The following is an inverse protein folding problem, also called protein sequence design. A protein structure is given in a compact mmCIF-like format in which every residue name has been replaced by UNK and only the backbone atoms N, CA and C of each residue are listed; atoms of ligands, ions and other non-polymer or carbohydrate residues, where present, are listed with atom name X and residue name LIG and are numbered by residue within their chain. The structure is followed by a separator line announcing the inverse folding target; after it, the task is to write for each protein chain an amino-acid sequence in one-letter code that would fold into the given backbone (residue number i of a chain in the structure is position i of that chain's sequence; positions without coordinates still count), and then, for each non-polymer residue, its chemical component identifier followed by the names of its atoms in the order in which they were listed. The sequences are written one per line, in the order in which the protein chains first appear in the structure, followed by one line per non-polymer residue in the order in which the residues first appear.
data_IF_069724439562
#
_entry.id   IF_069724439562
#
_cell.length_a   1.000
_cell.length_b   1.000
_cell.length_c   1.000
_cell.angle_alpha   90.00
_cell.angle_beta   90.00
_cell.angle_gamma   90.00
#
_symmetry.space_group_name_H-M   'P 1'
#
loop_
_entity.id
_entity.type
_entity.pdbx_description
1 polymer ?
#
# COMPACT_ATOMS: atom_id res chain seq x y z
N UNK A 1 -11.19 -27.23 10.93
CA UNK A 1 -12.05 -27.20 9.70
C UNK A 1 -13.16 -26.54 10.42
N UNK A 2 -14.08 -25.05 10.33
CA UNK A 2 -15.23 -24.81 11.14
C UNK A 2 -16.65 -25.38 10.78
N UNK A 3 -16.89 -25.45 11.35
CA UNK A 3 -18.49 -26.52 11.86
C UNK A 3 -18.70 -26.27 10.59
N UNK A 4 -19.42 -26.54 9.27
CA UNK A 4 -20.96 -26.27 8.27
C UNK A 4 -21.19 -27.78 8.17
N UNK A 5 -22.25 -27.38 7.69
CA UNK A 5 -23.44 -27.93 7.34
C UNK A 5 -23.86 -29.59 8.20
N UNK A 6 -23.63 -29.15 9.62
CA UNK A 6 -23.68 -30.29 10.71
C UNK A 6 -22.90 -31.19 11.15
N UNK A 7 -22.08 -30.49 10.46
CA UNK A 7 -20.26 -31.36 10.86
C UNK A 7 -19.58 -30.56 12.27
N UNK A 8 -19.20 -31.61 12.93
CA UNK A 8 -18.01 -30.82 13.64
C UNK A 8 -16.85 -30.16 13.63
N UNK A 9 -16.68 -28.73 14.01
CA UNK A 9 -15.88 -28.27 13.53
C UNK A 9 -15.14 -27.23 14.34
N UNK A 10 -13.78 -26.83 14.59
CA UNK A 10 -12.80 -26.58 15.31
C UNK A 10 -12.63 -25.11 14.80
N UNK A 11 -12.39 -23.91 15.19
CA UNK A 11 -12.05 -22.74 14.82
C UNK A 11 -10.91 -22.43 16.13
N UNK A 12 -9.68 -22.07 15.46
CA UNK A 12 -8.55 -21.84 16.74
C UNK A 12 -8.16 -20.61 15.73
N UNK A 13 -8.08 -19.41 16.13
CA UNK A 13 -7.34 -17.82 16.36
C UNK A 13 -6.09 -17.49 16.94
N UNK A 14 -5.37 -17.43 16.36
CA UNK A 14 -4.00 -17.15 17.20
C UNK A 14 -3.33 -16.01 17.22
N UNK A 15 -2.86 -14.94 18.02
CA UNK A 15 -2.48 -13.67 18.08
C UNK A 15 -1.20 -13.20 18.10
N UNK A 16 -0.83 -13.86 18.80
CA UNK A 16 0.69 -13.98 18.84
C UNK A 16 1.49 -14.53 18.58
N UNK A 17 2.82 -14.24 18.03
CA UNK A 17 4.00 -15.40 18.06
C UNK A 17 4.78 -16.48 18.80
N UNK A 18 4.46 -16.10 20.05
CA UNK A 18 4.71 -16.97 20.92
C UNK A 18 3.82 -17.83 21.14
N UNK A 19 2.67 -17.93 20.49
CA UNK A 19 1.66 -18.98 20.76
C UNK A 19 1.88 -20.52 19.55
N UNK A 20 2.81 -19.97 18.43
CA UNK A 20 3.54 -21.04 17.35
C UNK A 20 3.40 -22.61 18.16
N UNK A 21 4.53 -22.33 19.43
CA UNK A 21 4.67 -23.75 19.98
C UNK A 21 3.43 -24.28 21.26
N UNK A 22 2.12 -23.62 20.91
CA UNK A 22 1.00 -24.38 21.26
C UNK A 22 0.51 -24.84 20.12
N UNK A 23 0.33 -24.18 19.12
CA UNK A 23 -0.35 -24.88 17.94
C UNK A 23 0.22 -25.78 17.30
N UNK A 24 1.72 -26.03 17.29
CA UNK A 24 2.61 -27.30 16.74
C UNK A 24 2.22 -28.35 18.00
N UNK A 25 1.93 -27.69 19.38
CA UNK A 25 1.67 -29.12 20.45
C UNK A 25 0.15 -29.94 19.98
N UNK A 26 -0.76 -29.26 19.58
CA UNK A 26 -2.08 -29.45 19.24
C UNK A 26 -2.06 -30.03 17.97
N UNK A 27 -1.55 -29.56 16.66
CA UNK A 27 -1.39 -30.35 15.69
C UNK A 27 -0.81 -32.10 15.98
N UNK A 28 0.37 -31.76 17.07
CA UNK A 28 0.45 -32.92 17.33
C UNK A 28 -0.26 -33.95 18.05
N UNK A 29 -0.57 -33.60 19.22
CA UNK A 29 -2.19 -34.54 19.67
C UNK A 29 -3.33 -34.52 18.98
N UNK A 30 -3.67 -33.73 17.95
CA UNK A 30 -4.52 -34.22 16.87
C UNK A 30 -4.12 -34.99 15.81
N UNK A 31 -3.06 -35.26 15.78
CA UNK A 31 -2.31 -36.32 14.87
C UNK A 31 -2.76 -35.50 13.31
N UNK A 32 -2.28 -34.38 13.35
CA UNK A 32 -2.24 -33.61 12.08
C UNK A 32 -0.94 -32.95 11.87
N UNK A 33 -0.51 -34.25 11.06
CA UNK A 33 1.22 -33.47 10.36
C UNK A 33 1.38 -32.36 9.55
N UNK A 34 0.70 -32.38 9.35
CA UNK A 34 0.92 -31.28 8.23
C UNK A 34 1.19 -29.72 9.11
N UNK A 35 2.48 -29.39 8.87
CA UNK A 35 3.20 -28.17 9.40
C UNK A 35 2.43 -26.84 8.43
N UNK A 36 2.31 -25.73 9.39
CA UNK A 36 1.87 -24.47 8.39
C UNK A 36 2.35 -24.19 7.56
N UNK A 37 2.04 -23.84 6.39
CA UNK A 37 2.99 -23.58 5.46
C UNK A 37 3.60 -21.97 5.55
N UNK A 38 4.74 -22.39 5.25
CA UNK A 38 5.86 -20.90 5.50
C UNK A 38 5.16 -19.78 4.93
N UNK A 39 4.77 -18.56 5.37
CA UNK A 39 4.61 -17.50 4.53
C UNK A 39 5.53 -17.21 3.55
N UNK A 40 5.46 -17.08 2.40
CA UNK A 40 6.83 -16.93 1.17
C UNK A 40 6.76 -15.56 1.74
N UNK A 41 7.94 -15.38 2.37
CA UNK A 41 9.05 -13.99 1.64
C UNK A 41 9.40 -14.09 0.73
N UNK A 42 9.73 -13.39 -0.22
CA UNK A 42 10.45 -12.71 -0.81
C UNK A 42 11.65 -11.75 -0.32
N UNK A 43 12.44 -12.58 -0.25
CA UNK A 43 13.81 -12.51 -0.01
C UNK A 43 14.66 -10.80 -0.63
N UNK A 44 14.58 -10.95 -1.57
CA UNK A 44 15.25 -9.87 -2.20
C UNK A 44 14.33 -8.01 -2.31
N UNK A 45 12.56 -8.47 -1.71
CA UNK A 45 11.95 -7.54 -1.79
C UNK A 45 12.21 -7.52 -0.23
N UNK A 46 12.65 -7.61 0.87
CA UNK A 46 13.05 -7.93 2.23
C UNK A 46 14.23 -7.33 2.30
N UNK A 47 15.46 -7.52 1.22
CA UNK A 47 16.41 -6.96 1.33
C UNK A 47 16.53 -5.24 0.90
N UNK A 48 15.76 -5.32 0.34
CA UNK A 48 15.50 -3.90 -0.41
C UNK A 48 14.64 -3.02 0.39
N UNK A 49 13.75 -3.65 1.15
CA UNK A 49 12.78 -3.16 2.23
C UNK A 49 14.11 -2.40 3.58
N UNK A 50 14.73 -3.52 4.26
CA UNK A 50 15.67 -3.26 5.22
C UNK A 50 16.63 -2.56 5.03
N UNK A 51 16.96 -2.10 3.59
CA UNK A 51 18.26 -0.96 3.07
C UNK A 51 17.29 0.23 3.32
N UNK A 52 16.12 0.07 3.32
CA UNK A 52 15.46 1.72 3.55
C UNK A 52 15.49 2.32 4.57
N UNK A 53 14.40 0.86 5.20
CA UNK A 53 14.56 1.05 6.73
C UNK A 53 16.07 1.53 7.54
N UNK A 54 16.60 1.09 7.47
CA UNK A 54 17.80 1.09 7.99
C UNK A 54 18.41 2.80 7.69
N UNK A 55 18.71 3.04 6.50
CA UNK A 55 18.97 4.39 6.30
C UNK A 55 17.97 5.37 6.45
N UNK A 56 16.49 5.34 6.49
CA UNK A 56 16.34 6.06 7.46
C UNK A 56 15.73 6.52 8.53
N UNK A 57 16.33 5.03 9.54
CA UNK A 57 16.51 5.11 10.52
C UNK A 57 18.18 6.09 11.35
N UNK A 58 18.66 5.60 10.50
CA UNK A 58 19.95 6.57 10.21
C UNK A 58 19.72 8.24 10.15
N UNK A 59 18.98 8.66 9.42
CA UNK A 59 18.70 9.47 8.79
C UNK A 59 18.06 10.33 10.23
N UNK A 60 16.75 9.52 10.70
CA UNK A 60 16.05 9.69 11.92
C UNK A 60 17.08 9.89 13.17
N UNK A 61 18.13 9.50 13.62
CA UNK A 61 19.45 9.63 14.69
C UNK A 61 19.76 10.76 14.84
N UNK A 62 20.80 11.10 13.28
CA UNK A 62 21.19 11.84 12.96
C UNK A 62 20.65 13.38 13.04
N UNK A 63 19.20 13.23 12.60
CA UNK A 63 18.11 14.58 12.51
C UNK A 63 18.24 14.96 14.20
N UNK A 64 18.03 13.66 14.91
CA UNK A 64 17.52 14.21 16.54
C UNK A 64 18.68 14.49 17.48
N UNK A 65 19.99 13.92 17.09
CA UNK A 65 21.51 14.22 17.71
C UNK A 65 20.89 16.06 17.54
N UNK A 66 21.14 16.53 15.97
CA UNK A 66 20.90 18.19 15.36
C UNK A 66 20.26 18.56 16.23
N UNK A 67 19.14 18.14 16.29
CA UNK A 67 17.81 19.26 16.91
C UNK A 67 18.54 19.32 18.28
N UNK A 68 18.45 18.13 18.85
CA UNK A 68 19.00 18.30 20.72
C UNK A 68 20.45 19.49 20.85
N UNK A 69 21.45 19.20 19.70
CA UNK A 69 22.12 20.67 19.91
C UNK A 69 21.43 21.65 19.87
N UNK A 70 20.93 21.92 18.50
CA UNK A 70 20.25 23.32 18.17
C UNK A 70 19.00 23.91 19.25
N UNK A 71 18.39 22.76 19.66
CA UNK A 71 16.74 23.21 19.82
C UNK A 71 17.29 24.34 21.35
N UNK A 72 17.85 24.56 22.36
CA UNK A 72 18.47 24.87 23.43
C UNK A 72 18.80 26.47 22.82
N UNK A 73 20.09 26.42 21.94
CA UNK A 73 20.01 27.70 21.70
C UNK A 73 19.01 28.49 20.69
N UNK A 74 17.89 27.67 19.92
CA UNK A 74 17.01 27.94 19.11
C UNK A 74 15.86 28.59 20.36
N UNK A 75 15.65 27.74 21.59
CA UNK A 75 14.73 27.98 22.08
C UNK A 75 14.85 29.40 22.98
N UNK A 76 16.18 29.62 23.62
CA UNK A 76 16.67 31.05 24.23
C UNK A 76 16.32 32.01 22.95
N UNK A 77 16.57 32.02 21.89
CA UNK A 77 16.64 33.14 20.65
C UNK A 77 15.18 33.56 20.64
N UNK A 78 14.39 32.26 20.55
CA UNK A 78 12.92 32.51 20.09
C UNK A 78 12.61 33.36 21.25
N UNK A 79 12.57 32.41 22.71
CA UNK A 79 11.62 32.88 23.43
C UNK A 79 11.92 34.61 24.29
N UNK A 80 13.57 35.13 23.60
CA UNK A 80 14.38 36.23 23.77
C UNK A 80 13.37 37.65 22.30
N UNK A 81 13.48 36.96 21.52
CA UNK A 81 12.63 37.86 20.42
C UNK A 81 11.01 37.81 20.74
N UNK A 82 10.26 36.62 21.58
CA UNK A 82 9.03 37.04 22.09
C UNK A 82 9.10 37.80 22.83
N UNK A 83 9.81 37.85 24.04
CA UNK A 83 9.73 38.87 25.29
C UNK A 83 10.56 40.38 24.69
N UNK A 84 10.81 40.25 23.39
CA UNK A 84 11.86 41.94 23.39
C UNK A 84 12.98 41.93 23.86
N UNK A 85 13.98 40.80 24.41
CA UNK A 85 15.05 41.02 25.39
C UNK A 85 15.76 40.74 24.15
N UNK A 86 17.10 42.05 24.43
CA UNK A 86 18.28 42.13 23.61
C UNK A 86 19.15 40.92 24.69
N UNK A 87 19.71 40.02 23.93
CA UNK A 87 20.66 38.99 24.76
C UNK A 87 22.13 39.39 24.41
N UNK A 88 22.94 39.64 25.00
CA UNK A 88 24.73 39.52 25.14
C UNK A 88 24.85 37.88 24.50
N UNK A 89 25.97 38.35 24.13
CA UNK A 89 26.68 36.98 23.47
C UNK A 89 27.53 36.05 24.82
N UNK A 90 27.41 36.67 25.76
CA UNK A 90 27.61 36.18 26.61
C UNK A 90 26.85 35.21 27.70
N UNK A 91 25.45 35.49 26.91
CA UNK A 91 24.04 34.85 27.79
C UNK A 91 23.45 33.54 26.86
N UNK A 92 23.78 33.93 26.09
CA UNK A 92 23.87 33.14 24.66
C UNK A 92 24.44 31.31 25.57
N UNK A 93 23.43 30.26 25.26
CA UNK A 93 23.77 29.01 25.80
C UNK A 93 25.73 28.80 24.19
N UNK A 94 26.09 27.48 25.20
CA UNK A 94 27.19 27.12 24.13
C UNK A 94 26.50 27.02 22.94
N UNK A 95 27.17 27.32 21.76
CA UNK A 95 26.76 27.31 20.70
C UNK A 95 27.39 26.11 20.13
N UNK A 96 26.67 24.75 19.67
CA UNK A 96 27.38 23.63 18.79
C UNK A 96 28.02 24.33 17.29
N UNK A 97 29.56 24.20 17.72
CA UNK A 97 30.64 24.42 16.65
C UNK A 97 29.82 24.93 14.98
N UNK A 98 29.47 25.57 15.00
CA UNK A 98 28.99 26.02 13.20
C UNK A 98 30.00 25.71 12.39
N UNK A 99 30.83 24.53 12.44
CA UNK A 99 31.79 24.11 11.13
C UNK A 99 31.02 22.55 11.50
N UNK A 100 31.09 22.00 12.65
CA UNK A 100 30.33 21.14 12.97
C UNK A 100 28.48 20.77 12.61
N UNK A 101 28.53 21.09 13.06
CA UNK A 101 26.79 21.67 12.69
C UNK A 101 26.24 21.99 11.51
N UNK A 102 27.44 22.42 10.64
CA UNK A 102 26.95 22.76 9.17
C UNK A 102 27.74 21.07 8.22
N UNK A 103 28.68 20.44 9.10
CA UNK A 103 28.80 19.16 8.45
C UNK A 103 27.81 18.13 8.33
N UNK A 104 27.46 17.97 9.56
CA UNK A 104 26.38 17.25 10.23
C UNK A 104 25.25 17.42 8.92
N UNK A 105 24.78 18.68 9.08
CA UNK A 105 23.75 18.95 7.77
C UNK A 105 23.61 18.51 6.92
N UNK A 106 25.19 18.81 6.04
CA UNK A 106 25.30 18.16 5.12
C UNK A 106 25.17 16.90 4.68
N UNK A 107 25.66 15.86 5.73
CA UNK A 107 26.02 14.66 5.73
C UNK A 107 23.72 13.75 5.61
N UNK A 108 23.34 14.50 6.53
CA UNK A 108 21.79 14.36 6.80
C UNK A 108 21.33 14.93 5.06
N UNK A 109 21.46 15.57 4.58
CA UNK A 109 21.57 16.26 3.16
C UNK A 109 21.19 14.58 2.60
N UNK A 110 22.41 14.54 2.11
CA UNK A 110 23.42 13.67 1.48
C UNK A 110 22.37 12.35 1.25
N UNK A 111 22.13 11.88 2.67
CA UNK A 111 21.63 10.65 2.90
C UNK A 111 20.04 10.46 2.53
N UNK A 112 19.63 11.85 2.69
CA UNK A 112 18.27 11.97 2.43
C UNK A 112 18.00 12.14 0.91
N UNK A 113 18.73 12.76 0.39
CA UNK A 113 18.78 12.47 -1.23
C UNK A 113 19.02 10.98 -1.87
N UNK A 114 20.14 9.77 -1.00
CA UNK A 114 19.96 8.54 -1.29
C UNK A 114 18.82 7.75 -0.99
N UNK A 115 18.38 8.44 0.12
CA UNK A 115 17.15 7.36 0.77
C UNK A 115 15.75 7.94 -0.44
N UNK A 116 15.28 9.19 -0.82
CA UNK A 116 14.55 9.51 -1.92
C UNK A 116 15.16 8.94 -3.30
N UNK A 117 15.75 8.89 -3.47
CA UNK A 117 16.81 7.72 -4.76
C UNK A 117 16.17 6.63 -4.57
N UNK A 118 16.32 5.86 -3.51
CA UNK A 118 15.85 4.30 -3.12
C UNK A 118 13.98 4.44 -2.95
N UNK A 119 13.61 5.36 -2.65
CA UNK A 119 11.92 5.24 -2.59
C UNK A 119 11.70 5.75 -4.12
N UNK A 120 12.18 6.12 -4.98
CA UNK A 120 11.39 6.62 -6.38
C UNK A 120 12.07 4.82 -7.39
N UNK A 121 12.76 3.98 -6.60
CA UNK A 121 13.04 2.76 -6.94
C UNK A 121 11.57 1.84 -6.83
N UNK A 122 10.58 1.16 -8.14
CA UNK A 122 9.99 0.04 -7.40
C UNK A 122 10.75 -0.73 -6.60
N UNK A 123 9.85 -1.24 -5.27
CA UNK A 123 10.19 -2.71 -4.64
C UNK A 123 9.60 -3.93 -5.19
N UNK A 124 8.68 -3.70 -6.21
CA UNK A 124 7.99 -4.93 -7.14
C UNK A 124 8.67 -5.53 -8.21
N UNK A 125 9.76 -6.46 -7.70
CA UNK A 125 10.00 -7.65 -8.59
C UNK A 125 8.57 -8.39 -8.63
N UNK A 126 7.88 -8.60 -10.01
CA UNK A 126 6.80 -8.55 -10.20
C UNK A 126 6.40 -10.66 -10.56
N UNK A 127 6.63 -10.97 -8.90
CA UNK A 127 6.84 -12.60 -8.83
C UNK A 127 5.50 -13.10 -8.47
N UNK A 128 4.87 -13.46 -9.51
CA UNK A 128 3.70 -13.89 -9.48
C UNK A 128 3.40 -14.95 -8.79
N UNK A 129 2.96 -14.72 -7.76
CA UNK A 129 2.28 -16.36 -6.72
C UNK A 129 1.10 -16.84 -7.26
N UNK A 130 1.21 -18.27 -7.63
CA UNK A 130 0.28 -19.29 -7.91
C UNK A 130 -0.54 -19.24 -6.34
N UNK A 131 0.29 -19.42 -5.23
CA UNK A 131 -0.32 -19.91 -4.48
C UNK A 131 -1.51 -19.04 -3.50
N UNK A 132 -1.16 -17.78 -3.14
CA UNK A 132 -1.42 -16.43 -2.78
C UNK A 132 -1.67 -15.43 -3.66
N UNK A 133 -3.00 -15.46 -4.86
CA UNK A 133 -3.06 -14.31 -5.69
C UNK A 133 -3.36 -13.14 -5.24
N UNK A 134 -3.85 -13.17 -3.86
CA UNK A 134 -3.73 -11.32 -3.08
C UNK A 134 -2.74 -10.79 -3.03
N UNK A 135 -1.20 -11.28 -2.96
CA UNK A 135 0.43 -10.59 -3.63
C UNK A 135 0.27 -10.70 -4.70
N UNK A 136 -0.39 -11.06 -5.42
CA UNK A 136 0.02 -10.63 -7.02
C UNK A 136 -0.54 -9.24 -6.96
N UNK A 137 -1.20 -8.49 -6.56
CA UNK A 137 -2.22 -7.40 -6.54
C UNK A 137 -1.27 -6.59 -5.77
N UNK A 138 0.08 -6.03 -6.01
CA UNK A 138 0.83 -4.72 -6.02
C UNK A 138 0.62 -4.07 -7.07
N UNK A 139 -0.38 -3.08 -7.24
CA UNK A 139 -0.41 -2.30 -8.42
C UNK A 139 -1.06 -2.69 -9.81
N UNK A 140 -2.50 -3.35 -10.01
CA UNK A 140 -3.23 -3.24 -10.80
C UNK A 140 -3.78 -1.87 -10.30
N UNK A 141 -4.11 -1.09 -11.58
CA UNK A 141 -4.83 -0.10 -11.80
C UNK A 141 -5.87 0.44 -10.79
N UNK A 142 -5.63 0.91 -9.80
CA UNK A 142 -6.60 2.18 -8.95
C UNK A 142 -6.81 3.27 -10.08
N UNK A 143 -6.59 3.03 -11.64
CA UNK A 143 -6.88 3.75 -12.50
C UNK A 143 -7.77 3.04 -13.94
N UNK A 144 -9.29 2.91 -13.38
CA UNK A 144 -10.43 2.95 -14.01
C UNK A 144 -10.74 4.66 -13.74
N UNK A 145 -10.44 5.43 -14.24
CA UNK A 145 -10.69 6.91 -13.75
C UNK A 145 -12.53 7.05 -14.56
N UNK A 146 -13.33 5.76 -14.73
CA UNK A 146 -14.72 6.52 -14.84
C UNK A 146 -15.42 6.04 -13.69
N UNK A 147 -16.01 7.40 -13.03
CA UNK A 147 -16.57 7.50 -12.07
C UNK A 147 -17.95 6.09 -12.76
N UNK A 148 -18.41 5.80 -11.60
CA UNK A 148 -19.43 4.51 -12.13
C UNK A 148 -20.78 5.02 -12.41
N UNK A 149 -20.83 6.28 -11.70
CA UNK A 149 -22.07 6.96 -12.59
C UNK A 149 -21.98 7.83 -13.92
N UNK A 150 -21.27 7.96 -14.63
CA UNK A 150 -20.18 8.39 -16.13
C UNK A 150 -20.28 6.67 -17.03
N UNK A 151 -20.06 6.08 -16.57
CA UNK A 151 -20.38 4.75 -17.43
C UNK A 151 -21.62 4.13 -16.90
N UNK A 152 -22.45 4.20 -16.15
CA UNK A 152 -24.16 4.06 -15.88
C UNK A 152 -24.77 5.05 -17.38
N UNK A 153 -24.28 6.18 -17.54
CA UNK A 153 -24.78 7.44 -18.29
C UNK A 153 -24.78 6.77 -19.51
N UNK A 154 -23.32 6.58 -19.82
CA UNK A 154 -23.19 6.60 -21.25
C UNK A 154 -23.67 4.82 -21.86
N UNK A 155 -23.75 4.22 -20.36
CA UNK A 155 -24.59 3.12 -21.34
C UNK A 155 -26.03 3.34 -21.68
N UNK A 156 -26.81 4.01 -20.83
CA UNK A 156 -28.06 4.85 -20.91
C UNK A 156 -28.49 5.30 -21.90
N UNK A 157 -27.66 6.17 -22.44
CA UNK A 157 -27.45 6.86 -23.38
C UNK A 157 -27.71 5.83 -24.69
N UNK A 158 -26.56 5.07 -24.79
CA UNK A 158 -26.88 3.69 -25.90
C UNK A 158 -27.72 3.02 -25.80
N UNK A 159 -28.41 2.92 -24.92
CA UNK A 159 -29.69 1.85 -25.12
C UNK A 159 -31.02 2.72 -25.29
N UNK A 160 -30.98 4.44 -25.00
CA UNK A 160 -31.86 5.26 -25.98
C UNK A 160 -31.48 5.04 -27.00
N UNK A 161 -30.62 5.41 -27.76
CA UNK A 161 -30.15 5.72 -29.13
C UNK A 161 -30.75 3.84 -29.96
N UNK A 162 -30.20 3.28 -29.10
CA UNK A 162 -30.41 1.81 -29.90
C UNK A 162 -32.24 1.77 -29.98
N UNK A 163 -32.78 2.14 -28.62
CA UNK A 163 -34.44 1.94 -28.96
C UNK A 163 -34.90 2.82 -30.11
N UNK A 164 -34.32 4.33 -30.58
CA UNK A 164 -34.54 4.99 -31.28
C UNK A 164 -34.30 4.52 -32.80
N UNK A 165 -33.28 3.84 -32.90
CA UNK A 165 -33.31 3.61 -34.28
C UNK A 165 -33.74 2.28 -34.45
N UNK A 166 -34.60 1.54 -33.39
CA UNK A 166 -35.63 0.44 -33.75
C UNK A 166 -36.73 0.48 -34.50
N UNK A 167 -37.42 2.18 -33.84
CA UNK A 167 -38.42 2.51 -34.18
C UNK A 167 -38.46 3.28 -35.56
N UNK A 168 -37.06 3.69 -35.89
CA UNK A 168 -37.08 3.65 -37.32
C UNK A 168 -37.42 2.80 -38.42
N UNK A 169 -37.30 1.43 -38.23
CA UNK A 169 -36.88 0.57 -39.01
C UNK A 169 -38.40 0.59 -39.87
N UNK A 170 -38.69 1.03 -40.71
CA UNK A 170 -39.96 0.29 -41.59
C UNK A 170 -40.34 -1.17 -41.50
N UNK A 171 -41.71 -0.92 -41.03
CA UNK A 171 -42.28 -2.82 -41.22
C UNK A 171 -42.49 -3.66 -42.66
N UNK A 172 -41.02 -4.52 -42.22
CA UNK A 172 -40.96 -5.37 -43.60
C UNK A 172 -41.73 -6.01 -43.55
N UNK A 173 -42.92 -5.68 -44.63
CA UNK A 173 -44.07 -6.78 -45.15
C UNK A 173 -43.89 -7.93 -45.39
N UNK A 174 -44.37 -8.83 -44.24
CA UNK A 174 -44.48 -10.12 -45.00
C UNK A 174 -44.39 -11.29 -46.09
N UNK A 175 -43.94 -11.62 -46.67
CA UNK A 175 -44.15 -11.68 -48.26
C UNK A 175 -45.07 -13.36 -47.69
N UNK A 176 -46.04 -13.40 -48.55
CA UNK A 176 -47.05 -14.27 -48.39
C UNK A 176 -46.48 -15.90 -48.92
N UNK A 177 -46.01 -17.10 -48.39
CA UNK A 177 -45.87 -18.11 -48.74
C UNK A 177 -46.85 -18.70 -49.78
N UNK A 178 -46.24 -19.30 -50.79
CA UNK A 178 -46.71 -20.22 -51.73
C UNK A 178 -47.79 -21.80 -51.34
N UNK A 179 -48.76 -21.55 -51.66
CA UNK A 179 -50.16 -22.53 -50.89
C UNK A 179 -49.06 -23.79 -51.83
N UNK A 180 -49.01 -24.94 -51.20
CA UNK A 180 -48.83 -26.18 -51.79
C UNK A 180 -50.20 -26.63 -52.62
N UNK A 181 -50.05 -27.15 -54.55
CA UNK A 181 -50.47 -27.87 -54.74
C UNK A 181 -50.55 -29.16 -54.71
N UNK A 182 -51.82 -30.21 -54.32
CA UNK A 182 -51.96 -31.27 -54.23
C UNK A 182 -51.98 -31.71 -55.38
N UNK A 183 -51.74 -32.78 -56.10
CA UNK A 183 -52.06 -33.41 -56.91
C UNK A 183 -51.77 -34.80 -57.11
N UNK A 184 -52.44 -35.52 -57.26
CA UNK A 184 -52.75 -37.51 -57.19
C UNK A 184 -51.55 -37.59 -58.16
#
# INVERSE_FOLDING_TARGET
RTARANNEGLTLMLIETAEQKLYLRLMKTLNREKELPRFPIVSGLMEAVKLRVNLAREIDGMQLEYKRATSKVSWVQKAAEEMDLLLDEDEMPDKVNDRTSAIIKRKIEVKMKQLKMLLKKSLTNHTFSYIYPSLNNAVENLKSEQSAIEAVRSATEDNQKKRKRRNQRPFRSKKKKPSASNTE
#
